data_IF_356170483171
#
_entry.id   IF_356170483171
#
_cell.length_a   1.000
_cell.length_b   1.000
_cell.length_c   1.000
_cell.angle_alpha   90.00
_cell.angle_beta   90.00
_cell.angle_gamma   90.00
#
_symmetry.space_group_name_H-M   'P 1'
#
loop_
_entity.id
_entity.type
_entity.pdbx_description
1 polymer ?
#
# COMPACT_ATOMS: atom_id res chain seq x y z
N UNK A 1 -11.64 38.78 14.69
CA UNK A 1 -12.48 40.30 14.30
C UNK A 1 -11.24 40.98 12.91
N UNK A 2 -11.96 41.33 11.94
CA UNK A 2 -12.10 42.03 11.41
C UNK A 2 -10.37 42.03 10.61
N UNK A 3 -10.15 41.76 9.05
CA UNK A 3 -10.67 42.49 7.85
C UNK A 3 -9.27 43.28 7.51
N UNK A 4 -8.86 43.24 6.53
CA UNK A 4 -8.15 44.17 5.89
C UNK A 4 -8.80 44.16 4.19
N UNK A 5 -8.93 45.19 3.52
CA UNK A 5 -9.77 45.09 2.07
C UNK A 5 -8.83 46.22 1.22
N UNK A 6 -8.29 46.42 0.98
CA UNK A 6 -8.29 47.21 -0.56
C UNK A 6 -7.87 46.47 -1.93
N UNK A 7 -8.30 46.32 -2.99
CA UNK A 7 -9.52 46.98 -3.59
C UNK A 7 -8.09 47.93 -5.07
N UNK A 8 -8.34 47.42 -6.41
CA UNK A 8 -8.47 48.25 -6.84
C UNK A 8 -9.11 48.18 -8.49
N UNK A 9 -10.14 48.60 -8.86
CA UNK A 9 -11.18 49.03 -10.12
C UNK A 9 -10.45 49.42 -11.38
N UNK A 10 -11.05 48.96 -12.09
CA UNK A 10 -11.16 49.96 -13.36
C UNK A 10 -11.27 49.12 -14.95
N UNK A 11 -12.53 49.04 -15.67
CA UNK A 11 -13.14 49.65 -16.05
C UNK A 11 -13.41 49.00 -17.20
N UNK A 12 -15.40 48.94 -17.20
CA UNK A 12 -16.13 48.63 -18.10
C UNK A 12 -15.98 49.90 -19.33
N UNK A 13 -16.83 49.44 -20.84
CA UNK A 13 -17.94 49.90 -20.84
C UNK A 13 -18.81 48.78 -21.56
N UNK A 14 -20.24 48.56 -21.32
CA UNK A 14 -21.64 48.28 -22.08
C UNK A 14 -21.85 49.09 -23.50
N UNK A 15 -22.39 48.99 -24.35
CA UNK A 15 -23.86 48.97 -24.88
C UNK A 15 -23.94 48.40 -26.27
N UNK A 16 -25.04 48.07 -26.96
CA UNK A 16 -26.23 48.25 -26.47
C UNK A 16 -27.43 46.65 -28.10
N UNK A 17 -27.96 46.62 -27.10
CA UNK A 17 -29.42 45.75 -27.65
C UNK A 17 -29.96 45.78 -29.33
N UNK A 18 -30.05 44.74 -29.71
CA UNK A 18 -31.36 44.20 -30.43
C UNK A 18 -31.75 44.21 -32.04
N UNK A 19 -32.31 43.01 -32.85
CA UNK A 19 -33.31 42.83 -33.26
C UNK A 19 -32.83 42.43 -34.99
N UNK A 20 -33.17 41.02 -35.13
CA UNK A 20 -33.88 40.92 -36.06
C UNK A 20 -34.36 39.13 -36.44
N UNK A 21 -35.71 39.11 -36.31
CA UNK A 21 -36.10 37.40 -36.08
C UNK A 21 -36.28 36.80 -37.33
N UNK A 22 -36.40 35.62 -37.79
CA UNK A 22 -35.98 34.31 -38.59
C UNK A 22 -37.48 34.16 -40.17
N UNK A 23 -36.59 33.06 -40.74
CA UNK A 23 -37.49 32.37 -41.82
C UNK A 23 -36.89 31.77 -42.30
N UNK A 24 -36.91 30.16 -42.04
CA UNK A 24 -38.01 29.31 -42.91
C UNK A 24 -37.50 28.66 -44.27
N UNK A 25 -37.42 27.50 -44.49
CA UNK A 25 -38.34 26.56 -45.19
C UNK A 25 -37.08 25.25 -45.27
N UNK A 26 -37.72 24.29 -44.90
CA UNK A 26 -38.64 22.87 -45.75
C UNK A 26 -38.04 22.43 -46.46
N UNK A 27 -37.66 21.08 -47.09
CA UNK A 27 -37.30 20.43 -48.08
C UNK A 27 -37.73 19.37 -47.63
N UNK A 28 -38.98 18.52 -48.15
CA UNK A 28 -39.35 16.84 -47.95
C UNK A 28 -39.15 15.87 -48.60
N UNK A 29 -38.64 15.05 -48.16
CA UNK A 29 -38.92 13.51 -48.83
C UNK A 29 -38.64 12.73 -49.84
N UNK A 30 -37.99 11.92 -50.23
CA UNK A 30 -37.88 11.12 -51.25
C UNK A 30 -38.03 9.64 -50.54
N UNK A 31 -38.83 8.88 -50.08
CA UNK A 31 -38.36 6.94 -49.77
C UNK A 31 -38.21 6.19 -51.09
N UNK A 32 -37.18 5.52 -50.71
CA UNK A 32 -37.41 4.02 -51.35
C UNK A 32 -36.30 3.37 -50.75
N UNK A 33 -37.40 2.11 -50.20
CA UNK A 33 -36.94 0.86 -49.88
C UNK A 33 -35.68 -0.04 -49.71
N UNK A 34 -35.59 -0.40 -48.74
CA UNK A 34 -35.36 -1.91 -48.07
C UNK A 34 -33.46 -2.56 -48.54
N UNK A 35 -33.09 -2.76 -47.33
CA UNK A 35 -32.86 -3.97 -46.89
C UNK A 35 -32.38 -3.75 -45.09
N UNK A 36 -33.14 -4.51 -44.42
CA UNK A 36 -32.64 -4.78 -42.85
C UNK A 36 -31.70 -5.13 -42.35
N UNK A 37 -31.32 -4.32 -41.43
CA UNK A 37 -30.39 -4.40 -40.32
C UNK A 37 -30.26 -4.23 -39.40
N UNK A 38 -31.42 -4.55 -38.04
CA UNK A 38 -32.09 -3.54 -37.17
C UNK A 38 -30.03 -3.83 -36.21
N UNK A 39 -29.79 -2.18 -35.83
CA UNK A 39 -28.75 -2.54 -34.62
C UNK A 39 -29.86 -2.65 -33.70
N UNK A 40 -29.20 -3.41 -32.82
CA UNK A 40 -30.11 -3.45 -31.25
C UNK A 40 -29.41 -2.11 -31.15
N UNK A 41 -30.46 -1.20 -30.45
CA UNK A 41 -30.31 -0.22 -29.99
C UNK A 41 -30.52 -0.49 -28.33
N UNK A 42 -29.63 -0.63 -27.37
CA UNK A 42 -29.95 -1.06 -26.42
C UNK A 42 -30.15 0.74 -25.52
N UNK A 43 -30.85 0.35 -24.67
CA UNK A 43 -31.84 1.58 -24.19
C UNK A 43 -30.57 1.97 -23.58
N UNK A 44 -30.02 3.47 -23.71
CA UNK A 44 -29.10 4.37 -22.62
C UNK A 44 -29.85 4.63 -21.66
N UNK A 45 -29.29 4.15 -20.45
CA UNK A 45 -29.75 4.45 -19.12
C UNK A 45 -29.88 6.10 -19.23
N UNK A 46 -30.63 6.68 -18.20
CA UNK A 46 -30.84 8.01 -18.39
C UNK A 46 -29.33 8.75 -17.96
N UNK A 47 -29.12 9.77 -18.81
CA UNK A 47 -27.79 10.82 -18.28
C UNK A 47 -27.75 10.88 -16.46
N UNK A 48 -27.31 9.78 -16.36
CA UNK A 48 -26.79 9.75 -14.30
C UNK A 48 -25.70 11.17 -14.76
N UNK A 49 -25.58 12.06 -14.20
CA UNK A 49 -24.03 12.49 -14.12
C UNK A 49 -23.69 12.53 -13.17
N UNK A 50 -22.14 11.99 -13.33
CA UNK A 50 -21.48 11.84 -11.63
C UNK A 50 -21.19 12.87 -10.86
N UNK A 51 -20.63 12.60 -10.12
CA UNK A 51 -20.56 13.79 -8.91
C UNK A 51 -19.66 14.40 -9.20
N UNK A 52 -19.57 15.53 -9.18
CA UNK A 52 -18.48 16.81 -9.01
C UNK A 52 -17.99 16.64 -7.94
N UNK A 53 -16.45 16.66 -8.36
CA UNK A 53 -15.65 16.64 -7.52
C UNK A 53 -16.13 18.71 -6.70
N UNK A 54 -16.22 18.08 -5.58
CA UNK A 54 -16.73 19.59 -4.46
C UNK A 54 -17.95 19.11 -4.07
N UNK A 55 -19.21 18.45 -4.81
CA UNK A 55 -20.52 18.19 -4.75
C UNK A 55 -20.93 17.65 -3.86
N UNK A 56 -21.10 18.26 -2.19
CA UNK A 56 -21.77 17.47 -1.32
C UNK A 56 -23.38 16.49 -1.39
N UNK A 57 -23.06 15.50 -1.68
CA UNK A 57 -23.64 14.21 -1.31
C UNK A 57 -23.29 13.09 -0.95
N UNK A 58 -23.60 12.93 0.31
CA UNK A 58 -22.94 11.26 1.03
C UNK A 58 -23.99 10.57 0.45
N UNK A 59 -23.69 9.85 -0.30
CA UNK A 59 -23.91 8.43 0.14
C UNK A 59 -23.31 7.79 1.51
N UNK A 60 -24.36 8.20 2.53
CA UNK A 60 -24.13 7.36 3.80
C UNK A 60 -23.19 6.00 3.60
N UNK A 61 -22.05 6.27 4.35
CA UNK A 61 -20.65 5.26 4.35
C UNK A 61 -21.13 4.43 5.31
N UNK A 62 -21.37 2.89 4.66
CA UNK A 62 -22.00 2.07 5.94
C UNK A 62 -20.78 1.94 7.17
N UNK A 63 -21.95 2.04 8.58
CA UNK A 63 -20.56 2.32 9.38
C UNK A 63 -19.22 0.69 9.82
N UNK A 64 -18.64 1.12 9.90
CA UNK A 64 -17.35 -0.09 10.25
C UNK A 64 -18.14 -1.16 11.05
N UNK A 65 -19.41 -1.10 11.75
CA UNK A 65 -19.83 -2.21 12.55
C UNK A 65 -20.62 -2.87 11.54
N UNK A 66 -21.20 -2.51 11.02
CA UNK A 66 -22.28 -3.00 9.64
C UNK A 66 -21.55 -3.49 8.51
N UNK A 67 -20.28 -3.14 8.14
CA UNK A 67 -19.10 -4.11 7.18
C UNK A 67 -18.77 -5.12 7.88
N UNK A 68 -18.03 -4.82 9.15
CA UNK A 68 -17.88 -6.02 9.91
C UNK A 68 -18.92 -6.98 10.43
N UNK A 69 -20.41 -6.28 10.97
CA UNK A 69 -21.43 -7.58 10.88
C UNK A 69 -21.30 -8.42 9.50
N UNK A 70 -21.46 -7.63 8.21
CA UNK A 70 -22.17 -8.30 7.19
C UNK A 70 -20.81 -9.91 6.63
N UNK A 71 -19.82 -9.30 7.17
CA UNK A 71 -18.42 -10.04 6.95
C UNK A 71 -18.26 -11.42 7.93
N UNK A 72 -18.54 -10.95 9.26
CA UNK A 72 -18.66 -11.98 9.67
C UNK A 72 -20.18 -13.41 9.62
N UNK A 73 -21.30 -12.18 9.42
CA UNK A 73 -22.38 -12.98 9.13
C UNK A 73 -22.34 -13.63 7.97
N UNK A 74 -21.79 -13.28 6.91
CA UNK A 74 -21.23 -13.97 5.41
C UNK A 74 -20.55 -15.21 5.78
N UNK A 75 -19.39 -15.09 6.17
CA UNK A 75 -18.21 -16.23 6.58
C UNK A 75 -18.99 -17.03 7.17
N UNK A 76 -19.78 -16.79 8.10
CA UNK A 76 -20.46 -17.98 9.29
C UNK A 76 -21.40 -18.99 8.11
N UNK A 77 -21.94 -18.06 7.34
CA UNK A 77 -23.03 -18.78 6.64
C UNK A 77 -21.69 -19.64 5.02
N UNK A 78 -20.91 -19.16 4.94
CA UNK A 78 -20.28 -19.97 4.07
C UNK A 78 -19.19 -20.88 4.87
N UNK A 79 -19.50 -20.89 6.24
CA UNK A 79 -18.51 -21.75 7.15
C UNK A 79 -19.35 -23.38 6.88
N UNK A 80 -20.62 -22.72 7.07
CA UNK A 80 -21.77 -24.06 7.51
C UNK A 80 -22.36 -25.12 5.94
N UNK A 81 -21.94 -24.00 4.76
CA UNK A 81 -21.92 -24.28 3.53
C UNK A 81 -21.20 -25.21 3.42
N UNK A 82 -19.92 -24.68 3.13
CA UNK A 82 -18.57 -26.05 3.41
C UNK A 82 -18.69 -27.15 4.32
N UNK A 83 -19.36 -27.09 5.58
CA UNK A 83 -19.83 -27.96 6.20
C UNK A 83 -20.71 -29.22 5.63
N UNK A 84 -21.51 -28.43 4.93
CA UNK A 84 -22.95 -29.40 4.69
C UNK A 84 -22.68 -30.03 3.13
N UNK A 85 -21.27 -29.41 2.30
CA UNK A 85 -21.07 -29.81 1.08
C UNK A 85 -19.86 -31.19 1.43
N UNK A 86 -19.04 -30.74 2.68
CA UNK A 86 -18.11 -31.99 2.74
C UNK A 86 -18.87 -33.44 3.68
N UNK A 87 -19.94 -32.92 4.11
CA UNK A 87 -20.62 -34.11 4.50
C UNK A 87 -21.55 -34.91 3.29
N UNK A 88 -22.03 -34.26 2.24
CA UNK A 88 -22.46 -34.89 1.11
C UNK A 88 -21.09 -35.38 0.18
N UNK A 89 -20.04 -35.09 0.22
CA UNK A 89 -18.95 -35.49 -0.54
C UNK A 89 -18.62 -36.93 -0.13
N UNK A 90 -18.89 -37.32 1.41
CA UNK A 90 -18.80 -38.70 1.76
C UNK A 90 -19.29 -39.94 0.86
N UNK A 91 -20.55 -39.26 -0.07
CA UNK A 91 -21.51 -40.41 -0.67
C UNK A 91 -21.35 -40.34 -2.17
N UNK A 92 -21.13 -39.10 -2.85
CA UNK A 92 -20.86 -38.88 -4.30
C UNK A 92 -19.79 -38.01 -4.63
N UNK A 93 -19.18 -38.64 -6.11
CA UNK A 93 -18.41 -37.78 -6.87
C UNK A 93 -19.08 -36.67 -7.36
N UNK A 94 -18.21 -35.54 -7.34
CA UNK A 94 -18.75 -33.83 -7.73
C UNK A 94 -18.83 -34.29 -9.27
N UNK A 95 -19.73 -33.24 -9.62
CA UNK A 95 -19.92 -32.67 -10.74
C UNK A 95 -19.02 -31.30 -11.00
N UNK A 96 -17.72 -30.90 -11.67
CA UNK A 96 -17.57 -29.57 -11.46
C UNK A 96 -18.35 -28.64 -12.14
N UNK A 97 -18.57 -27.03 -11.25
CA UNK A 97 -19.94 -26.76 -11.29
C UNK A 97 -18.27 -25.14 -11.74
N UNK A 98 -19.17 -24.73 -13.06
CA UNK A 98 -18.03 -23.85 -14.13
C UNK A 98 -19.46 -23.06 -14.69
N UNK A 99 -18.76 -21.77 -14.41
CA UNK A 99 -19.44 -20.33 -14.78
C UNK A 99 -18.65 -20.09 -16.14
N UNK A 100 -19.28 -19.69 -17.55
CA UNK A 100 -18.22 -19.18 -18.34
C UNK A 100 -19.11 -17.71 -18.68
N UNK A 101 -18.55 -16.64 -19.18
CA UNK A 101 -18.86 -15.16 -20.00
C UNK A 101 -17.64 -15.29 -20.97
N UNK A 102 -18.67 -14.60 -21.76
CA UNK A 102 -18.37 -14.77 -23.59
C UNK A 102 -16.68 -13.10 -22.87
N UNK A 103 -15.55 -13.54 -23.92
CA UNK A 103 -14.73 -12.56 -23.57
C UNK A 103 -13.70 -12.51 -22.39
N UNK A 104 -14.58 -13.19 -21.23
CA UNK A 104 -13.75 -13.29 -19.68
C UNK A 104 -13.21 -15.27 -19.80
N UNK A 105 -13.90 -15.74 -20.30
CA UNK A 105 -12.93 -17.32 -20.04
C UNK A 105 -14.06 -17.78 -19.01
N UNK A 106 -13.86 -19.32 -18.51
CA UNK A 106 -14.67 -19.80 -17.42
C UNK A 106 -14.29 -19.80 -16.07
N UNK A 107 -14.76 -19.93 -15.04
CA UNK A 107 -14.68 -19.83 -13.72
C UNK A 107 -15.27 -20.87 -13.25
N UNK A 108 -14.14 -21.90 -12.60
CA UNK A 108 -14.58 -23.01 -12.19
C UNK A 108 -14.36 -23.03 -10.37
N UNK A 109 -15.09 -23.81 -9.79
CA UNK A 109 -14.78 -24.34 -8.65
C UNK A 109 -14.20 -25.28 -7.91
N UNK A 110 -12.81 -24.96 -8.84
CA UNK A 110 -11.72 -26.24 -9.19
C UNK A 110 -10.29 -26.08 -9.07
N UNK A 111 -9.36 -25.77 -8.19
CA UNK A 111 -7.65 -25.65 -8.87
C UNK A 111 -7.70 -24.42 -7.96
N UNK A 112 -6.82 -23.49 -7.89
CA UNK A 112 -6.13 -22.49 -7.28
C UNK A 112 -7.59 -21.93 -6.30
N UNK A 113 -8.88 -21.21 -7.03
CA UNK A 113 -9.75 -20.73 -6.72
C UNK A 113 -10.69 -21.79 -5.81
N UNK A 114 -10.61 -23.18 -5.63
CA UNK A 114 -11.18 -24.14 -5.15
C UNK A 114 -11.88 -24.09 -3.82
N UNK A 115 -11.00 -23.29 -2.99
CA UNK A 115 -11.19 -22.95 -1.59
C UNK A 115 -12.69 -21.62 -1.65
N UNK A 116 -12.94 -21.18 -2.55
CA UNK A 116 -14.22 -19.64 -2.55
C UNK A 116 -15.47 -20.17 -2.58
N UNK A 117 -15.58 -21.94 -3.33
CA UNK A 117 -16.49 -23.09 -3.46
C UNK A 117 -17.72 -21.82 -3.78
N UNK A 118 -17.58 -20.66 -4.68
CA UNK A 118 -18.51 -19.68 -4.80
C UNK A 118 -18.01 -19.22 -6.20
N UNK A 119 -18.70 -19.29 -7.35
CA UNK A 119 -18.58 -18.60 -8.33
C UNK A 119 -19.14 -17.01 -8.58
N UNK A 120 -17.97 -16.44 -9.35
CA UNK A 120 -18.37 -14.86 -10.30
C UNK A 120 -19.69 -15.09 -10.49
N UNK A 121 -20.51 -13.42 -9.81
CA UNK A 121 -21.70 -12.94 -10.58
C UNK A 121 -21.22 -13.04 -11.86
N UNK A 122 -22.95 -12.74 -12.99
CA UNK A 122 -22.46 -12.37 -14.13
C UNK A 122 -21.92 -10.93 -14.26
N UNK A 123 -21.31 -10.56 -15.80
CA UNK A 123 -21.45 -9.06 -15.95
C UNK A 123 -22.40 -7.99 -15.36
N UNK A 124 -23.59 -8.55 -15.87
CA UNK A 124 -24.65 -7.71 -15.92
C UNK A 124 -24.86 -7.30 -14.58
N UNK A 125 -24.73 -8.22 -13.61
CA UNK A 125 -24.91 -8.48 -11.98
C UNK A 125 -23.84 -7.41 -11.02
N UNK A 126 -22.68 -7.79 -11.88
CA UNK A 126 -21.47 -7.13 -11.00
C UNK A 126 -21.89 -5.36 -11.36
N UNK A 127 -22.23 -4.94 -12.51
CA UNK A 127 -22.17 -3.92 -13.39
C UNK A 127 -20.89 -3.17 -13.26
N UNK A 128 -19.63 -3.80 -13.33
CA UNK A 128 -18.54 -2.39 -13.26
C UNK A 128 -18.48 -1.54 -14.56
N UNK A 129 -18.18 -0.57 -13.96
CA UNK A 129 -17.77 0.71 -14.56
C UNK A 129 -16.38 1.06 -14.98
N UNK A 130 -16.19 1.81 -16.03
CA UNK A 130 -14.59 2.50 -15.33
C UNK A 130 -14.65 3.87 -15.90
N UNK A 131 -14.58 4.70 -14.70
CA UNK A 131 -14.89 6.16 -14.62
C UNK A 131 -13.42 6.96 -14.85
N UNK A 132 -13.07 7.57 -16.30
CA UNK A 132 -11.69 8.31 -16.55
C UNK A 132 -11.85 9.57 -15.87
N UNK A 133 -11.14 9.80 -15.28
CA UNK A 133 -11.09 11.47 -14.85
C UNK A 133 -9.31 12.18 -15.61
N UNK A 134 -9.52 12.74 -15.98
CA UNK A 134 -8.10 13.86 -16.59
C UNK A 134 -8.42 15.44 -16.30
N UNK A 135 -7.13 15.98 -16.56
CA UNK A 135 -7.60 17.51 -15.84
C UNK A 135 -8.39 18.17 -16.87
N UNK A 136 -8.81 17.51 -17.92
CA UNK A 136 -9.79 18.52 -18.66
C UNK A 136 -11.24 18.02 -18.05
N UNK A 137 -11.29 16.55 -17.68
CA UNK A 137 -12.55 16.19 -16.97
C UNK A 137 -12.94 16.00 -15.81
N UNK A 138 -12.31 17.06 -14.65
CA UNK A 138 -12.07 16.89 -13.11
C UNK A 138 -13.49 16.50 -12.66
N UNK A 139 -14.40 17.22 -13.24
CA UNK A 139 -15.77 17.29 -12.55
C UNK A 139 -17.01 16.43 -13.32
N UNK A 140 -16.73 15.49 -14.46
CA UNK A 140 -17.89 15.10 -14.72
C UNK A 140 -17.34 13.53 -14.92
N UNK A 141 -16.05 13.40 -14.55
CA UNK A 141 -15.92 11.75 -15.33
C UNK A 141 -16.34 11.02 -16.41
N UNK A 142 -15.34 10.52 -17.34
CA UNK A 142 -16.02 9.68 -18.93
C UNK A 142 -15.99 8.33 -18.62
N UNK A 143 -17.01 7.67 -18.95
CA UNK A 143 -17.10 6.35 -18.67
C UNK A 143 -16.35 5.63 -20.25
N UNK A 144 -15.89 4.63 -19.90
CA UNK A 144 -15.06 3.75 -20.78
C UNK A 144 -15.46 2.27 -20.77
N UNK A 145 -15.36 2.21 -21.91
CA UNK A 145 -15.97 0.72 -22.32
C UNK A 145 -14.90 -0.47 -22.94
N UNK A 146 -14.78 -1.72 -22.23
CA UNK A 146 -14.00 -2.36 -22.84
C UNK A 146 -13.99 -2.72 -23.92
N UNK A 147 -15.64 -3.01 -24.66
CA UNK A 147 -16.11 -3.62 -25.85
C UNK A 147 -16.40 -2.56 -26.40
N UNK A 148 -15.91 -1.21 -26.60
CA UNK A 148 -16.65 -0.25 -27.34
C UNK A 148 -15.18 1.18 -27.44
N UNK A 149 -14.24 0.46 -28.12
CA UNK A 149 -13.37 1.54 -28.04
C UNK A 149 -13.57 3.56 -28.70
N UNK A 150 -14.93 3.43 -29.01
CA UNK A 150 -15.46 4.53 -29.23
C UNK A 150 -15.12 5.41 -27.73
N UNK A 151 -15.53 5.08 -26.64
CA UNK A 151 -15.36 5.79 -25.63
C UNK A 151 -14.36 5.91 -25.46
N UNK A 152 -13.21 5.43 -26.12
CA UNK A 152 -11.63 5.82 -25.36
C UNK A 152 -11.47 6.86 -26.53
N UNK A 153 -11.94 6.90 -27.65
CA UNK A 153 -11.45 7.74 -29.02
C UNK A 153 -11.81 9.29 -28.34
N UNK A 154 -13.29 9.47 -27.73
CA UNK A 154 -13.99 10.45 -27.65
C UNK A 154 -14.08 10.97 -26.43
N UNK A 155 -13.42 10.33 -25.74
CA UNK A 155 -13.12 10.94 -24.13
C UNK A 155 -11.78 11.74 -24.15
N UNK A 156 -11.27 12.40 -22.97
CA UNK A 156 -10.22 13.21 -23.10
C UNK A 156 -9.17 12.38 -22.59
N UNK A 157 -8.91 11.10 -22.80
CA UNK A 157 -7.50 10.75 -22.47
C UNK A 157 -6.36 10.78 -23.25
N UNK A 158 -5.13 10.63 -22.74
CA UNK A 158 -3.92 11.23 -23.36
C UNK A 158 -2.80 10.39 -23.26
N UNK A 159 -2.71 9.84 -24.25
CA UNK A 159 -1.26 8.67 -24.45
C UNK A 159 -0.11 8.83 -23.76
N UNK A 160 0.29 10.14 -23.74
CA UNK A 160 1.63 11.10 -23.16
C UNK A 160 1.63 10.55 -21.66
N UNK A 161 0.53 10.37 -20.83
CA UNK A 161 0.40 10.46 -19.71
C UNK A 161 0.41 9.05 -19.22
N UNK A 162 1.11 8.58 -17.77
CA UNK A 162 0.72 7.57 -17.33
C UNK A 162 -0.66 7.46 -16.36
N UNK A 163 -0.89 6.63 -16.13
CA UNK A 163 -1.91 5.99 -15.80
C UNK A 163 -2.50 5.06 -14.65
N UNK A 164 -3.05 5.53 -14.39
CA UNK A 164 -3.80 5.13 -12.26
C UNK A 164 -4.86 4.41 -12.32
N UNK A 165 -5.03 3.53 -11.46
CA UNK A 165 -6.35 3.31 -11.81
C UNK A 165 -6.33 2.85 -9.94
N UNK A 166 -7.84 3.16 -9.62
CA UNK A 166 -8.04 3.09 -8.09
C UNK A 166 -9.53 2.41 -8.20
N UNK A 167 -9.32 1.53 -7.53
CA UNK A 167 -10.38 0.19 -7.17
C UNK A 167 -10.78 0.34 -5.94
N UNK A 168 -12.28 0.44 -5.46
CA UNK A 168 -12.56 0.40 -4.49
C UNK A 168 -13.11 -1.14 -4.03
N UNK A 169 -13.49 -1.46 -2.67
CA UNK A 169 -13.37 -2.19 -1.79
C UNK A 169 -15.36 -2.37 -1.23
N UNK A 170 -15.32 -3.54 -0.75
CA UNK A 170 -16.17 -3.96 0.07
C UNK A 170 -17.26 -3.10 0.37
N UNK A 171 -18.65 -3.35 0.22
CA UNK A 171 -19.19 -2.03 0.50
C UNK A 171 -18.96 -0.52 0.22
N UNK A 172 -18.19 -0.49 -0.77
CA UNK A 172 -18.12 0.96 -0.88
C UNK A 172 -18.29 1.17 -2.33
N UNK A 173 -17.85 2.57 -3.03
CA UNK A 173 -18.65 2.77 -4.63
C UNK A 173 -17.59 3.58 -4.84
N UNK A 174 -17.24 3.70 -6.49
CA UNK A 174 -16.38 4.60 -7.25
C UNK A 174 -16.85 5.89 -6.62
N UNK A 175 -18.21 6.43 -5.64
CA UNK A 175 -18.52 7.95 -5.98
C UNK A 175 -18.12 8.43 -4.11
N UNK A 176 -17.51 7.41 -3.58
CA UNK A 176 -17.44 7.87 -2.28
C UNK A 176 -16.36 8.65 -1.97
N UNK A 177 -16.20 10.08 -0.93
CA UNK A 177 -15.51 10.76 -0.75
C UNK A 177 -13.85 10.59 -0.59
N UNK A 178 -13.36 9.35 -0.32
CA UNK A 178 -12.12 8.70 -0.44
C UNK A 178 -11.76 8.70 -1.88
N UNK A 179 -12.33 8.17 -2.97
CA UNK A 179 -11.85 7.61 -3.81
C UNK A 179 -12.44 8.67 -4.97
N UNK A 180 -12.76 9.68 -4.72
CA UNK A 180 -12.73 11.62 -5.24
C UNK A 180 -11.82 11.97 -4.46
N UNK A 181 -11.29 12.18 -3.47
CA UNK A 181 -9.94 13.04 -2.76
C UNK A 181 -9.13 12.41 -3.44
N UNK A 182 -8.56 10.99 -3.55
CA UNK A 182 -7.18 10.14 -3.92
C UNK A 182 -7.55 10.41 -5.39
N UNK A 183 -8.76 10.62 -6.12
CA UNK A 183 -8.52 11.09 -7.70
C UNK A 183 -8.22 12.25 -7.87
N UNK A 184 -8.70 13.55 -7.19
CA UNK A 184 -8.23 14.85 -6.71
C UNK A 184 -6.90 15.29 -6.78
N UNK A 185 -6.33 14.16 -5.97
CA UNK A 185 -4.57 14.41 -5.49
C UNK A 185 -4.35 14.04 -6.11
N UNK A 186 -4.19 12.79 -7.15
CA UNK A 186 -3.85 12.56 -8.34
C UNK A 186 -3.79 13.35 -9.15
N UNK A 187 -5.05 14.09 -9.71
CA UNK A 187 -4.94 15.09 -10.49
C UNK A 187 -4.04 16.60 -10.51
N UNK A 188 -3.89 16.73 -9.15
CA UNK A 188 -3.12 17.62 -8.74
C UNK A 188 -1.61 17.73 -8.62
N UNK A 189 -1.36 16.36 -8.38
CA UNK A 189 0.01 15.80 -7.98
C UNK A 189 1.11 15.82 -9.40
N UNK A 190 0.42 15.32 -10.50
CA UNK A 190 0.77 15.19 -12.23
C UNK A 190 -0.29 14.85 -13.27
N UNK A 191 0.40 15.72 -14.28
CA UNK A 191 -1.07 14.95 -15.16
C UNK A 191 -1.03 13.41 -15.69
N UNK A 192 -2.09 13.04 -15.28
CA UNK A 192 -2.49 11.52 -15.62
C UNK A 192 -3.45 11.32 -16.19
N UNK A 193 -4.06 10.08 -16.54
CA UNK A 193 -5.13 9.54 -17.12
C UNK A 193 -5.38 8.75 -15.20
N UNK A 194 -6.81 9.06 -14.65
CA UNK A 194 -7.06 8.71 -13.24
C UNK A 194 -8.24 7.51 -14.06
N UNK A 195 -8.24 6.23 -13.86
CA UNK A 195 -9.33 5.12 -13.94
C UNK A 195 -9.68 4.99 -12.76
N UNK A 196 -11.31 5.53 -12.24
CA UNK A 196 -12.03 4.51 -11.50
C UNK A 196 -12.92 3.63 -11.90
N UNK A 197 -12.57 2.65 -10.82
CA UNK A 197 -13.20 1.23 -11.64
C UNK A 197 -14.22 1.12 -10.36
N UNK A 198 -15.42 1.36 -10.47
CA UNK A 198 -16.97 0.81 -9.73
C UNK A 198 -17.35 0.22 -10.23
N UNK A 199 -17.36 -1.18 -9.12
CA UNK A 199 -17.85 -2.82 -8.99
C UNK A 199 -19.04 -2.27 -7.68
N UNK A 200 -19.50 -1.44 -7.06
CA UNK A 200 -20.69 -0.99 -6.21
C UNK A 200 -21.51 -2.39 -5.94
N UNK A 201 -22.06 -2.78 -7.08
CA UNK A 201 -23.18 -3.66 -7.35
C UNK A 201 -22.85 -5.39 -6.69
N UNK A 202 -21.58 -5.27 -7.11
CA UNK A 202 -20.94 -6.70 -7.34
C UNK A 202 -20.05 -6.20 -5.44
N UNK A 203 -19.51 -5.60 -5.26
CA UNK A 203 -19.41 -5.06 -3.83
C UNK A 203 -19.97 -5.18 -2.59
N UNK A 204 -21.69 -5.29 -3.21
CA UNK A 204 -22.50 -4.15 -2.28
C UNK A 204 -23.03 -5.83 -0.89
N UNK A 205 -23.18 -4.63 0.38
CA UNK A 205 -23.26 -5.90 1.47
C UNK A 205 -24.92 -6.19 1.39
N UNK A 206 -25.06 -7.39 1.97
CA UNK A 206 -24.55 -7.85 2.93
C UNK A 206 -23.50 -8.99 2.82
N UNK A 207 -22.92 -9.73 1.34
CA UNK A 207 -22.79 -10.45 0.36
C UNK A 207 -21.10 -10.70 0.20
N UNK A 208 -20.60 -11.03 1.14
CA UNK A 208 -18.74 -10.39 1.19
C UNK A 208 -17.94 -12.16 1.02
N UNK A 209 -18.73 -12.65 0.73
CA UNK A 209 -18.26 -14.45 -0.21
C UNK A 209 -18.76 -13.99 -1.72
N UNK A 210 -19.81 -13.85 -2.22
CA UNK A 210 -19.97 -13.13 -3.27
C UNK A 210 -18.90 -12.10 -4.06
N UNK A 211 -18.97 -11.22 -3.46
CA UNK A 211 -18.05 -10.07 -3.14
C UNK A 211 -16.91 -10.80 -3.25
N UNK A 212 -16.07 -10.92 -2.75
CA UNK A 212 -15.00 -12.08 -3.02
C UNK A 212 -14.76 -12.85 -4.32
N UNK A 213 -15.76 -13.44 -4.60
CA UNK A 213 -15.96 -14.30 -5.57
C UNK A 213 -16.03 -13.19 -7.06
N UNK A 214 -16.45 -12.88 -6.95
CA UNK A 214 -16.57 -11.56 -8.11
C UNK A 214 -15.45 -10.16 -8.50
N UNK A 215 -14.44 -10.30 -6.89
CA UNK A 215 -13.37 -9.84 -7.60
C UNK A 215 -12.41 -10.42 -8.81
N UNK A 216 -12.38 -11.96 -8.98
CA UNK A 216 -11.69 -12.15 -10.40
C UNK A 216 -12.45 -11.93 -11.24
N UNK A 217 -13.77 -12.04 -11.59
CA UNK A 217 -14.41 -11.51 -12.78
C UNK A 217 -14.01 -9.86 -13.20
N UNK A 218 -13.96 -8.89 -11.89
CA UNK A 218 -13.98 -7.11 -11.63
C UNK A 218 -12.31 -7.70 -12.57
N UNK A 219 -11.51 -8.40 -12.21
CA UNK A 219 -10.06 -8.02 -12.55
C UNK A 219 -9.96 -8.57 -14.35
N UNK A 220 -10.39 -9.26 -14.55
CA UNK A 220 -10.68 -9.77 -15.89
C UNK A 220 -10.87 -8.90 -16.51
N UNK A 221 -12.56 -7.78 -16.35
CA UNK A 221 -12.75 -6.88 -16.91
C UNK A 221 -12.00 -5.76 -17.13
N UNK A 222 -11.21 -5.51 -15.66
CA UNK A 222 -10.27 -4.76 -16.05
C UNK A 222 -8.78 -4.68 -17.01
N UNK A 223 -8.49 -5.72 -16.93
CA UNK A 223 -7.64 -6.23 -18.10
C UNK A 223 -8.11 -6.39 -19.18
N UNK A 224 -9.09 -6.55 -19.45
CA UNK A 224 -9.81 -6.36 -21.28
C UNK A 224 -9.62 -4.93 -21.86
N UNK A 225 -10.17 -4.32 -20.37
CA UNK A 225 -9.73 -2.37 -20.79
C UNK A 225 -8.76 -1.99 -20.89
N UNK A 226 -7.41 -2.65 -19.89
CA UNK A 226 -6.45 -2.16 -20.60
C UNK A 226 -5.32 -3.02 -21.63
N UNK A 227 -5.71 -4.02 -22.30
CA UNK A 227 -5.42 -4.55 -23.42
C UNK A 227 -6.25 -3.47 -24.12
N UNK A 228 -7.38 -2.86 -24.23
CA UNK A 228 -7.95 -2.09 -25.57
C UNK A 228 -7.41 -0.92 -25.55
N UNK A 229 -6.45 -0.42 -24.51
CA UNK A 229 -6.36 0.96 -24.34
C UNK A 229 -4.78 0.84 -25.03
N UNK A 230 -3.80 -0.13 -24.39
CA UNK A 230 -2.70 -0.25 -25.51
C UNK A 230 -2.83 -0.78 -26.37
N UNK A 231 -3.73 -1.63 -27.08
CA UNK A 231 -4.02 -1.78 -28.57
C UNK A 231 -4.22 -0.23 -30.02
N UNK A 232 -5.19 0.61 -28.80
CA UNK A 232 -5.57 1.66 -29.40
C UNK A 232 -4.65 3.38 -29.29
N UNK A 233 -3.84 2.69 -27.98
CA UNK A 233 -3.18 4.20 -27.22
C UNK A 233 -1.76 3.94 -27.92
N UNK A 234 -1.47 2.92 -27.90
CA UNK A 234 -0.03 2.48 -28.24
C UNK A 234 0.30 2.10 -26.77
N UNK A 235 -0.27 2.32 -25.31
CA UNK A 235 0.66 1.93 -24.12
C UNK A 235 0.99 0.71 -23.66
N UNK A 236 1.75 0.79 -23.14
CA UNK A 236 2.61 -0.98 -22.20
C UNK A 236 1.70 -0.51 -20.87
N UNK A 237 1.86 -2.57 -20.78
CA UNK A 237 1.70 -3.10 -19.09
C UNK A 237 2.68 -1.85 -17.74
N UNK A 238 3.85 -1.45 -18.59
CA UNK A 238 4.44 -0.92 -17.46
C UNK A 238 3.89 1.05 -17.36
N UNK A 239 2.96 1.55 -17.99
CA UNK A 239 2.58 2.55 -18.12
C UNK A 239 0.76 2.91 -16.91
N UNK A 240 0.86 1.58 -16.18
CA UNK A 240 -0.29 1.78 -15.57
C UNK A 240 0.44 1.48 -13.82
N UNK A 241 -0.20 1.93 -12.75
CA UNK A 241 0.13 1.76 -11.39
C UNK A 241 -1.21 1.91 -10.74
N UNK A 242 -1.79 0.47 -10.56
CA UNK A 242 -3.34 -0.07 -9.78
C UNK A 242 -3.22 0.27 -8.40
N UNK A 243 -3.85 0.65 -7.75
CA UNK A 243 -4.24 1.14 -6.39
C UNK A 243 -5.07 0.28 -5.93
N UNK A 244 -5.56 -0.71 -4.69
CA UNK A 244 -6.60 -0.72 -4.89
C UNK A 244 -6.92 -1.41 -3.14
N UNK A 245 -7.81 -0.84 -2.57
CA UNK A 245 -8.18 -1.07 -1.06
C UNK A 245 -9.21 -2.31 -1.05
N UNK A 246 -8.94 -3.01 0.01
CA UNK A 246 -9.89 -3.82 0.81
C UNK A 246 -9.59 -5.07 -0.03
N UNK A 247 -10.83 -5.61 -0.85
CA UNK A 247 -10.71 -6.31 -1.57
C UNK A 247 -10.60 -5.90 -3.23
N UNK A 248 -10.34 -5.06 -3.51
CA UNK A 248 -9.78 -4.19 -4.62
C UNK A 248 -8.87 -4.28 -4.23
N UNK A 249 -7.94 -4.60 -3.74
CA UNK A 249 -6.22 -4.90 -3.65
C UNK A 249 -6.32 -6.56 -4.43
N UNK A 250 -7.12 -7.36 -4.26
CA UNK A 250 -7.24 -8.74 -4.79
C UNK A 250 -7.37 -8.30 -6.37
N UNK A 251 -8.66 -7.68 -6.78
CA UNK A 251 -9.07 -6.83 -7.87
C UNK A 251 -7.55 -6.76 -8.83
N UNK A 252 -6.93 -5.74 -8.57
CA UNK A 252 -5.93 -5.43 -8.83
C UNK A 252 -4.30 -6.61 -8.83
N UNK A 253 -4.75 -7.54 -7.80
CA UNK A 253 -4.18 -8.76 -8.26
C UNK A 253 -4.21 -9.47 -9.26
N UNK A 254 -5.63 -10.13 -9.57
CA UNK A 254 -6.22 -10.54 -10.52
C UNK A 254 -6.00 -9.97 -12.36
N UNK A 255 -6.25 -8.47 -12.53
CA UNK A 255 -5.32 -7.77 -13.52
C UNK A 255 -4.35 -7.86 -13.55
N UNK A 256 -3.23 -7.92 -12.29
CA UNK A 256 -1.97 -8.17 -12.62
C UNK A 256 -1.60 -9.21 -13.51
N UNK A 257 -2.04 -10.50 -13.10
CA UNK A 257 -1.84 -11.88 -13.23
C UNK A 257 -2.02 -11.98 -14.91
N UNK A 258 -3.43 -11.10 -15.10
CA UNK A 258 -4.10 -11.29 -16.90
C UNK A 258 -3.06 -10.16 -17.38
N UNK A 259 -2.41 -9.49 -17.31
CA UNK A 259 -1.89 -8.17 -17.99
C UNK A 259 -0.08 -8.86 -18.18
N UNK A 260 0.06 -9.41 -17.30
CA UNK A 260 1.58 -9.60 -16.86
C UNK A 260 2.37 -8.03 -17.02
N UNK A 261 3.87 -7.96 -16.27
CA UNK A 261 4.29 -6.71 -16.34
C UNK A 261 3.76 -5.18 -15.98
N UNK A 262 2.16 -5.00 -15.24
CA UNK A 262 2.24 -4.03 -14.84
C UNK A 262 3.08 -2.99 -14.01
N UNK A 263 3.34 -1.83 -14.28
CA UNK A 263 4.16 -1.29 -13.84
C UNK A 263 4.57 -1.25 -12.00
N UNK A 264 3.43 -1.07 -11.43
CA UNK A 264 3.04 -1.05 -9.81
C UNK A 264 1.88 -1.34 -10.29
N UNK A 265 1.41 -2.21 -8.15
CA UNK A 265 0.46 -2.29 -8.01
C UNK A 265 0.45 -1.91 -6.42
N UNK A 266 -0.50 -0.99 -5.96
CA UNK A 266 -0.57 -0.80 -4.17
C UNK A 266 -1.43 -1.45 -4.03
N UNK A 267 -1.51 -2.24 -3.05
CA UNK A 267 -2.88 -3.04 -2.20
C UNK A 267 -2.96 -2.33 -0.93
N UNK A 268 -4.15 -1.09 -0.30
CA UNK A 268 -4.52 -0.53 0.76
C UNK A 268 -4.95 -1.16 1.30
N UNK A 269 -4.41 -1.89 2.62
CA UNK A 269 -5.37 -3.35 3.36
C UNK A 269 -5.93 -4.21 3.02
N UNK A 270 -4.97 -5.04 2.14
CA UNK A 270 -5.76 -6.20 1.76
C UNK A 270 -6.78 -7.07 2.38
N UNK A 271 -7.87 -7.21 1.83
CA UNK A 271 -8.59 -7.98 2.52
C UNK A 271 -8.23 -9.20 2.91
N UNK A 272 -8.16 -9.33 4.30
CA UNK A 272 -7.71 -11.06 4.73
C UNK A 272 -8.57 -12.14 4.52
N UNK A 273 -10.01 -12.44 5.10
CA UNK A 273 -10.59 -13.16 4.78
C UNK A 273 -10.97 -13.69 3.44
N UNK A 274 -11.08 -15.03 3.45
CA UNK A 274 -11.13 -15.81 2.23
C UNK A 274 -10.08 -15.45 1.04
N UNK A 275 -8.68 -15.31 1.49
CA UNK A 275 -7.56 -14.67 0.77
C UNK A 275 -6.41 -15.49 1.75
N UNK A 276 -6.42 -14.89 2.83
CA UNK A 276 -5.23 -15.21 3.62
C UNK A 276 -5.39 -17.25 3.94
N UNK A 277 -3.48 -17.71 3.81
CA UNK A 277 -3.58 -19.03 3.77
C UNK A 277 -3.72 -20.03 3.09
N UNK A 278 -4.19 -19.29 1.40
CA UNK A 278 -4.24 -20.14 0.27
C UNK A 278 -3.40 -19.96 -0.82
N UNK A 279 -2.96 -20.49 -1.74
CA UNK A 279 -2.11 -20.67 -2.53
C UNK A 279 -1.65 -19.52 -3.22
N UNK A 280 -0.16 -19.07 -3.70
CA UNK A 280 0.49 -17.63 -4.07
C UNK A 280 -0.20 -17.58 -5.31
N UNK A 281 -0.73 -18.10 -6.25
CA UNK A 281 -1.09 -18.26 -7.85
C UNK A 281 -2.48 -16.97 -7.67
N UNK A 282 -3.28 -17.06 -6.21
CA UNK A 282 -4.60 -16.78 -6.04
C UNK A 282 -4.43 -15.14 -5.39
N UNK A 283 -3.32 -14.70 -4.81
CA UNK A 283 -2.78 -13.61 -3.97
C UNK A 283 -2.38 -12.76 -4.92
N UNK A 284 -1.87 -11.56 -4.39
CA UNK A 284 -0.96 -10.60 -4.94
C UNK A 284 0.36 -11.54 -4.43
N UNK A 285 1.09 -12.02 -5.44
CA UNK A 285 2.37 -12.74 -4.92
C UNK A 285 3.56 -11.68 -4.63
N UNK A 286 4.71 -11.90 -3.52
CA UNK A 286 5.35 -11.45 -3.50
C UNK A 286 6.65 -11.35 -4.79
N UNK A 287 6.33 -12.37 -5.36
CA UNK A 287 7.04 -12.58 -6.49
C UNK A 287 6.70 -11.55 -7.63
N UNK A 288 6.01 -11.09 -7.72
CA UNK A 288 5.31 -10.22 -8.96
C UNK A 288 5.59 -8.33 -8.40
N UNK A 289 6.37 -8.80 -7.03
CA UNK A 289 6.62 -7.37 -6.58
C UNK A 289 7.77 -7.58 -4.94
N UNK A 290 8.68 -7.22 -5.22
CA UNK A 290 9.88 -7.58 -4.40
C UNK A 290 9.86 -5.83 -3.35
N UNK A 291 8.28 -5.66 -2.70
CA UNK A 291 8.47 -5.19 -1.74
C UNK A 291 8.68 -4.99 -0.60
N UNK A 292 10.52 -5.59 -0.18
CA UNK A 292 10.93 -5.83 1.27
C UNK A 292 10.55 -5.52 2.30
N UNK A 293 9.71 -5.98 3.24
CA UNK A 293 9.02 -5.48 4.65
C UNK A 293 9.67 -6.14 5.41
N UNK A 294 10.88 -5.26 6.62
CA UNK A 294 11.92 -5.20 7.41
C UNK A 294 11.05 -5.36 9.09
N UNK A 295 10.87 -6.39 9.86
CA UNK A 295 10.86 -5.89 11.24
C UNK A 295 11.84 -6.08 11.80
N UNK A 296 12.20 -4.22 12.18
CA UNK A 296 12.94 -3.95 13.02
C UNK A 296 13.00 -3.68 14.97
N UNK A 297 14.10 -4.45 15.20
CA UNK A 297 14.04 -3.96 17.02
C UNK A 297 15.40 -3.61 17.48
N UNK A 298 15.01 -2.44 18.06
CA UNK A 298 16.27 -1.84 18.66
C UNK A 298 16.23 -1.95 19.99
N UNK A 299 17.31 -2.36 20.83
CA UNK A 299 17.73 -2.72 22.20
C UNK A 299 18.32 -1.34 23.05
N UNK A 300 17.85 -0.54 23.78
CA UNK A 300 18.78 0.51 24.58
C UNK A 300 19.76 0.05 25.23
N UNK A 301 20.64 0.53 25.65
CA UNK A 301 21.11 0.18 26.62
C UNK A 301 20.55 0.67 28.17
N UNK A 302 20.60 -0.54 29.05
CA UNK A 302 19.61 -0.16 30.51
C UNK A 302 20.70 0.35 31.48
N UNK A 303 19.63 1.03 32.23
CA UNK A 303 20.25 1.58 33.38
C UNK A 303 20.49 3.51 33.08
N UNK A 304 19.81 4.03 32.05
CA UNK A 304 19.92 5.63 31.65
C UNK A 304 18.06 6.14 31.47
N UNK A 305 17.45 4.96 32.15
CA UNK A 305 16.06 5.52 31.96
C UNK A 305 15.25 6.00 30.97
N UNK A 306 14.67 7.19 31.12
CA UNK A 306 13.62 7.84 29.96
C UNK A 306 13.95 8.99 29.34
N UNK A 307 13.71 8.85 28.09
CA UNK A 307 14.19 10.35 27.46
C UNK A 307 12.88 10.79 26.53
N UNK A 308 12.47 11.85 25.78
CA UNK A 308 11.66 12.01 24.96
C UNK A 308 12.76 12.53 23.53
N UNK A 309 11.94 12.01 22.61
CA UNK A 309 12.37 12.36 20.87
C UNK A 309 12.12 11.47 19.99
N UNK A 310 12.35 11.89 18.77
CA UNK A 310 12.21 11.39 17.35
C UNK A 310 13.66 10.46 17.62
N UNK A 311 13.81 9.34 17.08
CA UNK A 311 14.18 8.16 16.52
C UNK A 311 14.00 7.91 14.79
N UNK A 312 15.24 8.06 14.01
CA UNK A 312 15.08 7.94 12.31
C UNK A 312 16.02 6.43 12.63
N UNK A 313 15.67 6.07 11.76
CA UNK A 313 16.75 4.66 10.86
C UNK A 313 16.86 5.19 9.48
N UNK A 314 17.82 5.18 8.52
CA UNK A 314 17.82 5.08 7.58
C UNK A 314 19.16 4.01 7.12
N UNK A 315 18.15 3.20 6.11
CA UNK A 315 18.56 1.85 5.54
C UNK A 315 19.70 2.36 4.26
N UNK A 316 20.70 1.50 4.17
CA UNK A 316 21.66 1.98 2.99
C UNK A 316 22.30 0.21 2.66
N UNK A 317 21.31 0.42 1.08
CA UNK A 317 21.51 -0.59 0.29
C UNK A 317 23.19 -0.55 -0.39
N UNK A 318 23.34 -1.90 -0.76
CA UNK A 318 25.02 -2.13 -1.29
C UNK A 318 25.02 -1.55 -2.94
N UNK A 319 24.39 -0.52 -2.77
CA UNK A 319 24.70 0.28 -4.23
C UNK A 319 24.51 1.74 -3.90
N UNK A 320 24.54 1.59 -2.69
CA UNK A 320 24.68 3.55 -1.88
C UNK A 320 22.95 4.11 -2.10
N UNK A 321 22.09 3.32 -2.35
CA UNK A 321 20.39 2.99 -1.97
C UNK A 321 20.41 3.93 -0.73
N UNK A 322 19.44 4.93 -0.01
CA UNK A 322 18.89 5.25 1.11
C UNK A 322 17.93 5.15 1.06
N UNK A 323 16.94 4.94 1.87
CA UNK A 323 15.47 5.61 2.48
C UNK A 323 15.88 5.86 3.94
N UNK A 324 14.57 6.48 4.46
CA UNK A 324 14.63 6.86 5.55
C UNK A 324 13.37 6.95 6.29
N UNK A 325 13.52 6.00 7.76
CA UNK A 325 11.98 5.68 8.44
C UNK A 325 11.89 6.27 10.05
N UNK A 326 11.05 7.04 9.93
CA UNK A 326 10.25 7.29 11.77
C UNK A 326 9.84 6.50 12.60
N UNK A 327 10.94 5.86 13.69
CA UNK A 327 10.82 4.74 14.69
C UNK A 327 9.98 5.29 15.68
N UNK A 328 9.67 6.66 16.10
CA UNK A 328 9.14 7.47 17.46
C UNK A 328 8.61 8.98 16.79
N UNK A 329 8.11 9.14 17.51
CA UNK A 329 7.33 10.53 17.02
C UNK A 329 7.76 11.88 17.95
N UNK A 330 8.38 13.02 18.17
CA UNK A 330 8.55 14.20 17.86
C UNK A 330 8.63 14.05 19.73
N UNK A 331 7.51 13.80 19.79
CA UNK A 331 7.33 13.96 21.64
C UNK A 331 6.75 12.39 22.09
N UNK A 332 7.72 11.35 22.08
CA UNK A 332 7.57 10.16 22.22
C UNK A 332 8.59 9.85 23.48
N UNK A 333 7.74 9.08 24.49
CA UNK A 333 8.65 8.11 25.06
C UNK A 333 9.41 7.18 25.12
N UNK A 334 10.63 7.38 24.96
CA UNK A 334 11.44 6.05 24.89
C UNK A 334 12.12 5.93 26.39
N UNK A 335 11.57 4.50 26.33
CA UNK A 335 12.38 3.95 28.38
C UNK A 335 13.42 2.91 27.64
N UNK A 336 14.28 2.54 28.01
CA UNK A 336 15.55 1.77 28.14
C UNK A 336 15.23 0.40 28.86
N UNK A 337 14.23 0.44 28.85
CA UNK A 337 13.68 -1.18 29.38
C UNK A 337 12.48 -1.73 28.55
N UNK A 338 12.43 -1.23 27.15
CA UNK A 338 11.36 -1.60 26.36
C UNK A 338 12.16 -1.27 24.95
N UNK A 339 12.35 -2.48 24.19
CA UNK A 339 12.73 -2.09 22.80
C UNK A 339 12.34 -2.07 21.81
N UNK A 340 12.42 -0.86 21.04
CA UNK A 340 11.52 -0.52 19.96
C UNK A 340 11.61 -0.97 19.06
N UNK A 341 10.29 -1.57 18.81
CA UNK A 341 9.72 -2.50 17.46
C UNK A 341 9.26 -1.54 16.11
N UNK A 342 9.29 -1.82 15.45
CA UNK A 342 8.84 -1.41 13.77
C UNK A 342 8.56 -2.49 13.09
N UNK A 343 7.80 -2.29 11.97
CA UNK A 343 7.27 -2.95 10.73
C UNK A 343 7.70 -1.69 9.47
N UNK A 344 9.06 -1.99 8.84
CA UNK A 344 9.13 -1.06 8.01
C UNK A 344 9.18 -1.56 6.14
N UNK A 345 8.18 -1.09 5.62
CA UNK A 345 8.12 -1.10 4.02
C UNK A 345 8.93 -0.32 3.30
N UNK A 346 10.20 -0.58 2.88
CA UNK A 346 11.22 0.06 2.08
C UNK A 346 10.79 0.24 0.62
N UNK A 347 10.93 1.36 -0.35
CA UNK A 347 11.22 1.14 -1.68
C UNK A 347 11.81 -0.09 -2.24
N UNK A 348 11.14 -0.65 -3.07
CA UNK A 348 12.20 -1.62 -4.07
C UNK A 348 13.64 -1.13 -4.72
N UNK A 349 13.95 0.48 -4.09
CA UNK A 349 15.30 0.58 -5.11
C UNK A 349 16.28 0.52 -3.78
N UNK A 350 15.64 0.10 -3.05
CA UNK A 350 17.11 -0.05 -1.54
C UNK A 350 17.35 -1.31 -1.26
N UNK A 351 18.22 -2.00 -2.12
CA UNK A 351 18.22 -3.54 -2.30
C UNK A 351 19.50 -4.26 -1.09
N UNK A 352 19.55 -4.94 -0.59
CA UNK A 352 20.65 -6.01 0.37
C UNK A 352 21.06 -4.71 0.83
N UNK A 353 20.47 -4.01 2.26
CA UNK A 353 20.91 -3.20 3.18
C UNK A 353 21.91 -3.72 3.94
N UNK A 354 22.85 -3.14 3.84
CA UNK A 354 24.28 -3.24 4.54
C UNK A 354 24.41 -2.64 6.11
N UNK A 355 24.23 -1.11 5.79
CA UNK A 355 24.38 -0.67 6.97
C UNK A 355 22.89 0.14 7.31
N UNK A 356 22.95 1.23 8.63
CA UNK A 356 22.02 1.73 8.78
C UNK A 356 22.76 2.95 9.36
N UNK A 357 21.94 4.07 9.19
CA UNK A 357 22.40 5.14 10.01
C UNK A 357 20.90 5.55 11.41
N UNK A 358 21.26 5.65 11.63
CA UNK A 358 20.61 6.10 13.35
C UNK A 358 20.52 7.48 13.89
N UNK A 359 19.54 8.36 13.66
CA UNK A 359 19.29 9.50 14.11
C UNK A 359 18.26 9.66 15.33
N UNK A 360 18.87 10.49 16.39
CA UNK A 360 17.91 10.58 17.33
C UNK A 360 18.16 12.48 17.32
N UNK A 361 16.71 12.60 17.52
CA UNK A 361 16.34 14.07 18.12
C UNK A 361 15.51 14.48 19.18
N UNK A 362 15.83 14.99 20.18
CA UNK A 362 15.82 14.86 21.47
C UNK A 362 14.38 16.59 21.33
N UNK A 363 13.28 15.86 22.41
CA UNK A 363 12.38 16.48 22.30
C UNK A 363 12.82 17.85 23.32
N UNK A 364 11.87 19.05 22.68
CA UNK A 364 12.15 20.68 23.47
C UNK A 364 10.65 20.54 23.80
N UNK A 365 10.24 20.63 24.91
CA UNK A 365 9.47 21.20 25.36
C UNK A 365 9.04 21.88 27.13
N UNK A 366 8.27 22.79 27.10
CA UNK A 366 8.56 23.41 28.12
C UNK A 366 8.17 22.78 29.61
N UNK A 367 8.07 21.17 29.63
CA UNK A 367 7.89 20.84 30.81
C UNK A 367 8.71 19.78 30.87
N UNK A 368 8.82 19.19 29.42
CA UNK A 368 9.88 18.09 30.05
C UNK A 368 10.91 18.02 28.49
N UNK A 369 12.31 17.35 28.49
CA UNK A 369 13.10 17.94 27.66
C UNK A 369 13.96 16.32 27.50
N UNK A 370 14.37 15.59 26.35
CA UNK A 370 14.75 14.58 25.83
C UNK A 370 16.63 14.82 26.02
N UNK A 371 17.04 13.77 26.74
CA UNK A 371 18.27 13.33 26.96
C UNK A 371 19.30 14.10 25.82
N UNK A 372 20.18 14.49 25.69
CA UNK A 372 21.55 14.88 24.83
C UNK A 372 21.80 13.17 24.06
N UNK A 373 21.71 12.63 24.65
CA UNK A 373 22.25 11.39 24.55
C UNK A 373 21.89 10.06 24.53
N UNK A 374 21.33 9.17 23.83
CA UNK A 374 20.83 7.80 23.61
C UNK A 374 21.33 7.10 23.38
N UNK A 375 21.79 5.41 24.14
CA UNK A 375 22.48 4.67 23.66
C UNK A 375 21.70 3.06 23.74
N UNK A 376 22.47 2.53 22.63
CA UNK A 376 21.71 1.27 22.03
C UNK A 376 22.69 0.64 21.96
N UNK A 377 22.33 -0.40 22.73
CA UNK A 377 23.34 -2.19 22.81
C UNK A 377 23.27 -3.19 21.59
N UNK A 378 22.09 -3.02 20.63
CA UNK A 378 21.76 -3.39 19.37
C UNK A 378 20.75 -3.17 18.72
N UNK A 379 21.11 -3.63 17.31
CA UNK A 379 19.66 -3.48 16.12
C UNK A 379 19.42 -4.48 15.75
N UNK A 380 18.32 -4.79 15.47
CA UNK A 380 17.89 -6.30 14.73
C UNK A 380 16.72 -6.29 13.59
N UNK A 381 17.39 -6.30 12.58
CA UNK A 381 16.34 -6.06 11.25
C UNK A 381 16.22 -7.72 10.79
N UNK A 382 15.12 -7.75 10.41
CA UNK A 382 14.52 -9.36 10.15
C UNK A 382 14.01 -9.13 8.65
N UNK A 383 13.98 -9.73 7.76
CA UNK A 383 13.87 -9.26 6.22
C UNK A 383 12.87 -10.18 5.86
N UNK A 384 11.59 -10.03 4.84
CA UNK A 384 10.94 -10.99 4.04
C UNK A 384 11.34 -12.47 3.97
N UNK A 385 12.12 -12.77 4.03
CA UNK A 385 13.20 -13.78 3.72
C UNK A 385 13.34 -14.83 4.67
N UNK A 386 13.10 -13.96 6.06
CA UNK A 386 13.63 -14.49 6.94
C UNK A 386 14.84 -14.19 7.48
N UNK A 387 16.19 -13.78 6.95
CA UNK A 387 17.20 -13.36 6.98
C UNK A 387 17.19 -12.42 8.10
N UNK A 388 18.15 -12.73 8.57
CA UNK A 388 18.72 -11.29 10.01
C UNK A 388 19.70 -10.91 10.14
N UNK A 389 19.65 -9.97 10.00
CA UNK A 389 20.76 -8.77 10.04
C UNK A 389 20.42 -7.79 11.21
N UNK A 390 21.82 -7.71 11.77
CA UNK A 390 22.18 -7.08 13.48
C UNK A 390 23.58 -6.35 12.96
N UNK A 391 23.42 -5.24 14.76
CA UNK A 391 24.67 -4.44 14.86
C UNK A 391 24.59 -4.54 16.43
N UNK A 392 25.75 -4.95 16.89
CA UNK A 392 26.10 -5.19 18.17
C UNK A 392 27.06 -4.49 18.31
N UNK A 393 26.76 -3.02 19.65
CA UNK A 393 27.75 -2.39 20.11
C UNK A 393 27.14 -2.04 21.82
N UNK A 394 28.66 -2.17 22.45
CA UNK A 394 28.01 -2.01 23.94
C UNK A 394 27.97 -0.55 24.05
N UNK A 395 26.55 -0.01 24.42
CA UNK A 395 26.47 1.96 24.64
C UNK A 395 26.74 2.79 23.81
N UNK A 396 26.75 1.74 22.79
CA UNK A 396 27.01 2.88 21.26
C UNK A 396 26.01 4.30 21.40
N UNK A 397 26.65 5.44 21.63
CA UNK A 397 25.91 6.72 21.69
C UNK A 397 25.63 7.01 20.26
N UNK A 398 24.21 7.55 20.71
CA UNK A 398 23.69 8.31 19.95
C UNK A 398 23.65 9.75 20.35
N UNK A 399 24.66 10.44 19.71
CA UNK A 399 23.85 12.34 20.39
C UNK A 399 23.05 12.66 19.00
N UNK A 400 22.61 13.67 20.48
CA UNK A 400 21.46 14.66 19.70
C UNK A 400 21.52 15.11 18.12
N UNK A 401 20.66 15.02 17.14
CA UNK A 401 20.95 15.89 16.33
C UNK A 401 22.16 15.35 15.37
N UNK A 402 22.70 14.25 15.87
CA UNK A 402 23.80 13.51 14.90
C UNK A 402 23.82 12.42 14.43
N UNK A 403 23.73 11.48 12.98
CA UNK A 403 23.30 10.99 12.72
C UNK A 403 24.48 9.56 12.82
N UNK A 404 24.08 8.61 13.61
CA UNK A 404 25.94 7.35 12.99
C UNK A 404 25.47 6.38 12.91
N UNK A 405 26.92 6.17 11.76
CA UNK A 405 26.51 4.74 10.90
C UNK A 405 26.80 3.86 11.50
N UNK A 406 26.39 2.37 11.46
CA UNK A 406 26.56 1.42 12.20
C UNK A 406 25.77 0.15 10.76
N UNK A 407 27.43 -0.46 10.45
CA UNK A 407 27.57 -1.50 9.74
C UNK A 407 26.88 -2.84 10.10
N UNK A 408 25.68 -3.11 9.39
CA UNK A 408 25.11 -4.65 9.54
C UNK A 408 26.04 -5.68 9.05
N UNK A 409 25.87 -6.93 10.60
CA UNK A 409 26.51 -8.01 10.06
C UNK A 409 25.06 -9.15 9.87
N UNK A 410 25.46 -10.12 8.82
CA UNK A 410 24.86 -11.41 8.49
C UNK A 410 24.46 -12.10 10.16
N UNK A 411 23.41 -12.66 10.43
CA UNK A 411 23.03 -13.45 11.44
C UNK A 411 22.17 -12.34 12.25
N UNK A 412 22.08 -12.88 14.04
CA UNK A 412 21.91 -12.49 15.29
C UNK A 412 23.10 -12.10 15.68
N UNK A 413 23.33 -11.63 15.74
CA UNK A 413 24.89 -10.83 17.00
C UNK A 413 24.12 -11.09 18.36
N UNK A 414 25.05 -11.41 19.16
CA UNK A 414 25.28 -11.52 20.72
C UNK A 414 25.96 -10.29 21.21
N UNK A 415 25.41 -9.11 22.10
CA UNK A 415 26.68 -8.04 22.12
C UNK A 415 27.02 -8.62 23.33
N UNK A 416 28.08 -8.77 23.23
CA UNK A 416 29.00 -9.49 24.70
C UNK A 416 28.92 -8.75 26.03
N UNK A 417 28.42 -9.44 27.22
CA UNK A 417 28.62 -9.37 28.35
C UNK A 417 29.37 -8.07 28.98
N UNK A 418 29.09 -6.85 29.64
CA UNK A 418 30.84 -6.22 29.63
C UNK A 418 31.59 -6.40 30.40
N UNK A 419 30.93 -7.97 31.61
CA UNK A 419 31.51 -8.36 32.69
C UNK A 419 32.62 -9.01 31.97
N UNK A 420 32.13 -10.36 30.54
CA UNK A 420 33.01 -10.49 29.86
C UNK A 420 34.60 -10.02 29.02
N UNK A 421 33.80 -8.80 28.64
CA UNK A 421 35.27 -7.91 27.75
C UNK A 421 36.03 -7.12 29.35
N UNK A 422 35.78 -6.95 29.90
CA UNK A 422 36.47 -6.18 31.51
C UNK A 422 37.11 -7.45 31.54
N UNK A 423 36.56 -8.90 31.89
CA UNK A 423 37.49 -9.88 32.46
C UNK A 423 38.15 -10.32 31.30
N UNK A 424 38.12 -10.16 29.58
CA UNK A 424 39.36 -10.58 29.05
C UNK A 424 40.09 -9.43 28.88
N UNK A 425 39.96 -8.17 28.70
CA UNK A 425 40.75 -7.23 28.84
C UNK A 425 41.71 -7.16 30.41
N UNK A 426 40.76 -7.47 31.44
CA UNK A 426 41.57 -7.80 32.57
C UNK A 426 42.55 -8.85 32.51
N UNK A 427 42.02 -10.28 31.74
CA UNK A 427 42.70 -10.99 31.59
C UNK A 427 44.10 -10.92 30.95
N UNK A 428 43.73 -10.21 29.89
CA UNK A 428 44.98 -9.61 28.71
C UNK A 428 46.22 -8.66 29.56
N UNK A 429 45.68 -8.15 30.25
CA UNK A 429 46.29 -6.98 31.25
C UNK A 429 47.21 -7.42 32.20
N UNK A 430 46.25 -8.91 32.92
CA UNK A 430 46.94 -9.67 34.09
C UNK A 430 47.79 -10.77 33.20
N UNK A 431 48.92 -11.05 33.09
CA UNK A 431 49.48 -12.17 32.28
C UNK A 431 48.63 -13.43 32.48
N UNK A 432 49.09 -14.51 31.69
CA UNK A 432 48.26 -16.05 32.08
C UNK A 432 49.06 -16.59 33.13
N UNK A 433 48.12 -17.31 33.79
CA UNK A 433 48.84 -18.11 35.02
C UNK A 433 49.40 -18.82 35.09
N UNK A 434 50.94 -19.26 35.86
CA UNK A 434 52.09 -19.49 36.01
C UNK A 434 51.40 -21.14 36.53
N UNK A 435 51.42 -22.24 35.70
CA UNK A 435 50.90 -23.44 36.20
C UNK A 435 52.48 -23.92 37.16
N UNK A 436 52.00 -24.22 38.01
CA UNK A 436 52.90 -24.86 39.00
C UNK A 436 52.40 -25.26 40.43
N UNK A 437 53.02 -26.27 41.28
CA UNK A 437 52.43 -26.75 42.59
C UNK A 437 52.02 -25.64 43.72
N UNK A 438 52.27 -24.31 43.61
CA UNK A 438 51.35 -23.28 44.51
C UNK A 438 50.85 -22.55 43.65
N UNK A 439 49.95 -22.36 43.38
CA UNK A 439 48.86 -21.25 42.26
C UNK A 439 48.57 -19.95 43.06
N UNK A 440 49.55 -19.17 42.76
CA UNK A 440 48.93 -17.73 43.33
C UNK A 440 48.45 -17.13 42.10
N UNK A 441 47.50 -16.31 42.64
CA UNK A 441 47.04 -15.04 41.66
C UNK A 441 47.26 -14.37 40.93
N UNK A 442 47.18 -14.00 39.67
CA UNK A 442 47.85 -13.82 39.03
C UNK A 442 47.47 -11.73 39.60
N UNK A 443 49.26 -10.98 39.22
CA UNK A 443 49.32 -9.87 40.01
C UNK A 443 49.34 -9.07 38.82
N UNK A 444 47.98 -7.77 39.43
CA UNK A 444 47.69 -6.87 38.58
C UNK A 444 49.09 -5.71 38.90
N UNK A 445 49.67 -5.85 37.29
CA UNK A 445 50.79 -4.98 37.19
C UNK A 445 50.33 -3.65 36.53
N UNK A 446 48.95 -3.52 35.92
CA UNK A 446 48.61 -2.42 35.58
C UNK A 446 47.33 -1.69 36.00
N UNK A 447 46.50 -0.85 36.45
CA UNK A 447 45.56 -0.54 36.15
C UNK A 447 44.54 0.75 35.03
N UNK A 448 43.88 0.53 34.33
CA UNK A 448 43.52 1.27 33.33
C UNK A 448 42.32 1.99 34.28
N UNK A 449 42.25 3.19 34.01
CA UNK A 449 41.08 4.38 34.51
C UNK A 449 40.48 5.04 33.17
N UNK A 450 39.29 5.35 33.23
CA UNK A 450 38.55 6.03 32.31
C UNK A 450 37.95 6.92 32.69
N UNK A 451 38.38 7.77 32.18
CA UNK A 451 37.81 9.25 32.58
C UNK A 451 36.76 9.92 31.73
N UNK A 452 35.61 10.46 32.12
CA UNK A 452 34.24 11.60 31.29
C UNK A 452 34.70 11.60 30.03
N UNK A 453 35.95 11.52 29.46
CA UNK A 453 36.22 12.45 27.93
C UNK A 453 36.73 11.09 27.15
N UNK A 454 36.61 10.09 27.69
CA UNK A 454 37.07 8.37 27.15
C UNK A 454 38.81 8.69 26.40
N UNK A 455 39.35 9.33 27.13
CA UNK A 455 40.55 9.13 26.85
C UNK A 455 41.17 7.86 27.86
N UNK A 456 42.60 7.29 27.25
CA UNK A 456 42.81 5.94 28.36
C UNK A 456 44.60 6.32 29.10
N UNK A 457 44.40 6.49 30.25
CA UNK A 457 45.52 6.51 31.29
C UNK A 457 45.68 5.12 31.83
N UNK A 458 47.55 4.34 31.60
CA UNK A 458 48.09 3.83 32.75
C UNK A 458 48.47 3.90 33.20
N UNK A 459 48.47 3.43 34.83
CA UNK A 459 48.96 3.84 35.82
C UNK A 459 49.50 2.11 36.31
N UNK A 460 50.99 2.19 36.49
CA UNK A 460 51.54 1.40 36.92
C UNK A 460 51.25 0.84 38.12
N UNK A 461 51.03 -0.25 38.76
CA UNK A 461 50.59 -0.43 40.40
C UNK A 461 51.44 -1.68 41.22
#
# INVERSE_FOLDING_TARGET
MRSFVALWILCFPVLLITLFSPLLANISTTSHDSSTVHPQVFPQPPNEAWPTVGSSIPEEEPSDYEVWSAIVSSMAKWEEMKKRKAHKHHVRKRSEEVVCYRGFGCFRDEGAFDYLDTLPASPEAIGTKFILYTNKSRNTGELLWYDNSSSLYYSHFNSSNPVKVIIHGFGSSGRKMWVLQMTEALLAMEDVNVIVVDWEKGSALPNYVQAAANTQLVGKQLAALIRMINYERGLSNSDYHLIGFSLGAHVAGFTGMECHNISRITGLDPASPLFEGYDPKIKLDPSDFFCPNYRISIASTRGQGTTWGKLEISFIGEDNSNETFVLTNESQEINDKQDIQGLIVADPSVRNVTAVIVKYTKYRGWIYTGLDRWDIDKIQIHNSNGHVMSFCGHAMPILNGEPKFLPLIHGDCTAEPTTQRLARLIWQVVGEPVAGRDPRPPKLLWKIMVDDTSKYHWHNS
#
